data_IF_693340728909
#
_entry.id   IF_693340728909
#
_cell.length_a   1.000
_cell.length_b   1.000
_cell.length_c   1.000
_cell.angle_alpha   90.00
_cell.angle_beta   90.00
_cell.angle_gamma   90.00
#
_symmetry.space_group_name_H-M   'P 1'
#
loop_
_entity.id
_entity.type
_entity.pdbx_description
1 polymer ?
#
# COMPACT_ATOMS: atom_id res chain seq x y z
N UNK A 1 9.68 0.14 9.03
CA UNK A 1 8.79 -0.17 10.16
C UNK A 1 9.15 0.83 10.88
N UNK A 2 8.66 1.76 11.41
CA UNK A 2 9.00 2.37 13.03
C UNK A 2 7.46 2.17 14.20
N UNK A 3 6.20 1.68 13.81
CA UNK A 3 5.23 1.70 14.60
C UNK A 3 4.23 0.50 14.47
N UNK A 4 3.46 -0.20 15.40
CA UNK A 4 2.61 -0.39 15.06
C UNK A 4 1.39 -0.16 15.95
N UNK A 5 -0.21 -0.79 15.32
CA UNK A 5 -1.03 -0.06 16.38
C UNK A 5 -1.64 -0.86 16.11
N UNK A 6 -2.43 -1.50 17.45
CA UNK A 6 -3.22 -2.48 17.77
C UNK A 6 -4.08 -1.57 19.58
N UNK A 7 -5.04 -1.57 19.29
CA UNK A 7 -5.84 -0.71 20.83
C UNK A 7 -5.43 -1.56 22.06
N UNK A 8 -5.63 -2.51 22.11
CA UNK A 8 -5.10 -3.55 23.38
C UNK A 8 -3.75 -3.49 23.84
N UNK A 9 -2.61 -3.60 22.66
CA UNK A 9 -1.38 -4.02 23.01
C UNK A 9 -0.45 -2.70 23.09
N UNK A 10 -0.69 -1.46 23.72
CA UNK A 10 -0.39 -0.42 24.30
C UNK A 10 1.46 -0.40 24.93
N UNK A 11 2.80 -0.16 24.53
CA UNK A 11 4.15 -0.56 25.13
C UNK A 11 4.52 -1.59 25.08
N UNK A 12 3.29 -2.61 24.15
CA UNK A 12 4.50 -3.91 24.32
C UNK A 12 5.76 -3.49 22.68
N UNK A 13 5.47 -4.78 22.15
CA UNK A 13 7.01 -4.91 21.11
C UNK A 13 6.93 -5.20 20.45
N UNK A 14 6.63 -5.05 18.52
CA UNK A 14 6.01 -6.16 17.59
C UNK A 14 7.83 -6.66 17.28
N UNK A 15 7.85 -7.85 17.32
CA UNK A 15 9.42 -8.61 16.75
C UNK A 15 10.51 -8.28 17.22
N UNK A 16 10.25 -7.86 18.93
CA UNK A 16 11.24 -7.25 20.00
C UNK A 16 11.48 -5.43 20.00
N UNK A 17 11.59 -4.92 18.75
CA UNK A 17 11.82 -3.42 18.55
C UNK A 17 10.73 -2.40 17.98
N UNK A 18 10.10 -3.04 17.31
CA UNK A 18 8.98 -1.76 17.15
C UNK A 18 7.61 -1.46 18.30
N UNK A 19 7.48 -0.35 18.55
CA UNK A 19 6.56 0.19 19.91
C UNK A 19 5.45 -0.51 18.82
N UNK A 20 4.21 -0.92 19.97
CA UNK A 20 2.78 -0.58 19.88
C UNK A 20 2.56 0.70 20.24
N UNK A 21 1.45 1.04 19.50
CA UNK A 21 0.45 2.10 19.73
C UNK A 21 -1.09 1.91 19.92
N UNK A 22 -1.60 2.65 21.32
CA UNK A 22 -3.39 2.18 21.05
C UNK A 22 -4.01 3.07 19.66
N UNK A 23 -3.40 3.75 19.42
CA UNK A 23 -3.98 4.72 18.44
C UNK A 23 -2.60 5.48 17.31
N UNK A 24 -3.27 5.48 15.96
CA UNK A 24 -2.78 6.12 15.22
C UNK A 24 -1.94 7.48 15.42
N UNK A 25 -2.76 8.21 15.55
CA UNK A 25 -2.22 9.69 15.90
C UNK A 25 -1.44 9.65 16.78
N UNK A 26 -0.50 9.07 17.76
CA UNK A 26 0.14 8.65 18.80
C UNK A 26 1.53 8.22 18.33
N UNK A 27 1.24 7.37 17.17
CA UNK A 27 2.14 6.72 16.39
C UNK A 27 2.96 7.76 15.80
N UNK A 28 1.98 8.31 14.82
CA UNK A 28 2.31 9.31 13.98
C UNK A 28 3.49 10.64 14.49
N UNK A 29 2.37 10.82 15.81
CA UNK A 29 3.52 11.96 16.58
C UNK A 29 5.06 11.62 16.88
N UNK A 30 4.89 10.65 17.26
CA UNK A 30 5.95 10.04 18.46
C UNK A 30 7.08 9.21 17.40
N UNK A 31 6.66 8.87 15.86
CA UNK A 31 7.84 8.52 15.09
C UNK A 31 7.56 9.32 13.41
N UNK A 32 7.17 10.26 13.16
CA UNK A 32 7.00 11.09 12.26
C UNK A 32 6.99 9.97 10.96
N UNK A 33 5.64 9.22 11.04
CA UNK A 33 5.51 7.79 10.40
C UNK A 33 4.24 8.73 8.99
N UNK A 34 4.97 8.69 7.90
CA UNK A 34 3.87 9.45 6.78
C UNK A 34 3.08 8.28 5.89
N UNK A 35 3.77 6.90 6.28
CA UNK A 35 2.95 5.78 5.58
C UNK A 35 2.45 4.77 6.54
N UNK A 36 1.07 3.92 6.08
CA UNK A 36 0.26 2.95 6.82
C UNK A 36 0.32 2.18 6.20
N UNK A 37 -0.03 1.27 6.33
CA UNK A 37 -0.22 -0.42 5.79
C UNK A 37 -1.43 -1.30 7.28
N UNK A 38 -2.57 -1.39 6.12
CA UNK A 38 -3.92 -2.31 6.62
C UNK A 38 -4.12 -3.46 7.03
N UNK A 39 -3.72 -4.49 7.81
CA UNK A 39 -3.91 -5.62 7.78
C UNK A 39 -5.26 -6.15 8.74
N UNK A 40 -6.13 -5.34 9.36
CA UNK A 40 -7.26 -5.43 10.33
C UNK A 40 -8.09 -6.50 9.34
N UNK A 41 -9.18 -7.18 9.63
CA UNK A 41 -10.11 -7.65 9.45
C UNK A 41 -11.22 -6.89 8.71
N UNK A 42 -11.84 -7.00 7.45
CA UNK A 42 -13.16 -6.32 6.96
C UNK A 42 -13.82 -5.15 7.57
N UNK A 43 -14.78 -6.19 8.51
CA UNK A 43 -15.18 -5.25 9.03
C UNK A 43 -14.80 -3.34 9.87
N UNK A 44 -13.80 -3.84 10.37
CA UNK A 44 -12.90 -2.34 10.32
C UNK A 44 -12.11 -2.18 9.85
N UNK A 45 -11.92 -2.08 8.55
CA UNK A 45 -11.10 -1.51 7.48
C UNK A 45 -11.52 -0.03 7.08
N UNK A 46 -12.71 0.42 7.52
CA UNK A 46 -12.92 1.65 7.13
C UNK A 46 -12.89 2.14 7.51
N UNK A 47 -13.23 1.91 9.34
CA UNK A 47 -12.18 2.54 10.50
C UNK A 47 -11.02 3.10 10.58
N UNK A 48 -10.08 1.84 10.18
CA UNK A 48 -8.64 2.18 10.35
C UNK A 48 -8.41 3.07 8.92
N UNK A 49 -8.96 2.62 8.01
CA UNK A 49 -8.61 3.73 6.84
C UNK A 49 -8.74 5.47 7.36
N UNK A 50 -9.72 5.31 7.96
CA UNK A 50 -10.32 6.94 8.42
C UNK A 50 -9.32 7.52 9.53
N UNK A 51 -9.15 6.98 10.34
CA UNK A 51 -8.04 6.71 11.46
C UNK A 51 -6.78 6.69 11.23
N UNK A 52 -6.62 6.32 9.90
CA UNK A 52 -5.05 6.56 8.83
C UNK A 52 -5.58 8.14 8.36
N UNK A 53 -6.11 8.24 7.75
CA UNK A 53 -6.47 9.73 7.08
C UNK A 53 -6.20 10.73 7.99
N UNK A 54 -7.45 10.75 9.40
CA UNK A 54 -7.48 11.72 10.23
C UNK A 54 -6.00 11.96 11.03
N UNK A 55 -4.86 10.81 11.25
CA UNK A 55 -3.67 11.18 11.65
C UNK A 55 -2.61 11.79 10.93
N UNK A 56 -3.37 12.35 9.97
CA UNK A 56 -2.25 12.55 8.78
C UNK A 56 -1.35 11.44 7.86
N UNK A 57 -1.40 10.47 7.51
CA UNK A 57 -0.73 9.91 6.84
C UNK A 57 -0.86 9.79 5.21
N UNK A 58 0.16 10.16 4.81
CA UNK A 58 0.19 10.79 2.97
C UNK A 58 -0.25 9.69 2.37
N UNK A 59 0.24 8.22 2.74
CA UNK A 59 0.13 6.80 2.01
C UNK A 59 -0.75 6.24 2.64
N UNK A 60 -1.52 5.55 2.55
CA UNK A 60 -2.18 4.12 3.28
C UNK A 60 -2.68 2.99 2.51
N UNK A 61 -1.82 1.95 2.82
CA UNK A 61 -2.24 0.56 1.98
C UNK A 61 -3.36 -0.40 2.76
N UNK A 62 -4.22 -0.62 1.76
CA UNK A 62 -4.85 -1.38 2.51
C UNK A 62 -5.19 -2.74 2.00
N UNK A 63 -4.96 -3.58 2.46
CA UNK A 63 -4.76 -5.13 2.04
C UNK A 63 -5.65 -6.25 2.03
N UNK A 64 -6.61 -5.86 2.97
CA UNK A 64 -8.11 -6.38 3.57
C UNK A 64 -8.08 -6.71 2.54
N UNK A 65 -9.21 -7.77 2.05
CA UNK A 65 -10.18 -8.07 1.36
C UNK A 65 -11.89 -8.57 2.11
N UNK A 66 -12.60 -8.27 1.06
CA UNK A 66 -13.98 -8.81 1.67
C UNK A 66 -14.60 -7.31 2.70
N UNK A 67 -14.06 -5.91 2.51
CA UNK A 67 -14.49 -4.59 2.87
C UNK A 67 -15.92 -4.40 1.99
N UNK A 68 -16.65 -4.30 2.50
CA UNK A 68 -18.14 -4.19 2.03
C UNK A 68 -18.06 -2.82 1.19
N UNK A 69 -18.72 -2.87 0.02
CA UNK A 69 -18.59 -1.82 -0.75
C UNK A 69 -19.20 -0.27 -0.73
N UNK A 70 -19.97 -0.24 0.01
CA UNK A 70 -20.31 0.61 0.72
C UNK A 70 -19.81 1.26 1.64
N UNK A 71 -18.82 0.52 2.02
CA UNK A 71 -18.26 1.39 3.11
C UNK A 71 -16.91 1.93 2.45
N UNK A 72 -16.37 1.33 1.55
CA UNK A 72 -15.36 1.53 0.34
C UNK A 72 -16.26 3.02 0.01
N UNK A 73 -17.39 3.09 -0.43
CA UNK A 73 -17.97 4.47 -1.13
C UNK A 73 -18.20 5.44 -0.17
N UNK A 74 -18.24 5.11 1.07
CA UNK A 74 -17.94 6.16 1.97
C UNK A 74 -16.80 6.69 2.37
N UNK A 75 -15.50 5.75 2.51
CA UNK A 75 -14.03 6.09 1.92
C UNK A 75 -13.60 7.13 1.62
N UNK A 76 -13.76 6.56 -0.04
CA UNK A 76 -13.69 7.34 -1.29
C UNK A 76 -14.54 8.64 -1.28
N UNK A 77 -15.52 8.89 -0.60
CA UNK A 77 -16.47 10.24 -0.63
C UNK A 77 -15.17 10.63 0.74
N UNK A 78 -14.92 10.36 1.76
CA UNK A 78 -14.33 11.16 3.03
C UNK A 78 -13.03 11.60 2.37
N UNK A 79 -11.93 11.13 2.08
CA UNK A 79 -10.84 10.46 1.63
C UNK A 79 -10.85 11.58 0.16
N UNK A 80 -11.59 12.15 -0.53
CA UNK A 80 -11.41 12.72 -1.87
C UNK A 80 -10.80 13.76 -1.95
N UNK A 81 -11.02 14.78 -0.73
CA UNK A 81 -10.08 16.67 -0.56
C UNK A 81 -9.36 16.26 0.62
N UNK A 82 -9.03 15.12 1.08
CA UNK A 82 -7.85 15.03 2.13
C UNK A 82 -6.59 14.41 1.40
N UNK A 83 -5.54 15.18 2.09
CA UNK A 83 -4.22 15.17 1.66
C UNK A 83 -3.38 13.79 1.66
N UNK A 84 -4.21 12.55 1.85
CA UNK A 84 -3.78 10.77 1.26
C UNK A 84 -4.29 10.57 0.33
N UNK A 85 -3.54 9.93 -0.09
CA UNK A 85 -3.79 8.34 -1.32
C UNK A 85 -4.40 7.17 -0.92
N UNK A 86 -4.83 6.32 -1.07
CA UNK A 86 -5.40 4.91 -0.25
C UNK A 86 -5.10 4.11 -1.68
N UNK A 87 -4.42 2.80 -1.20
CA UNK A 87 -4.15 1.96 -2.32
C UNK A 87 -4.58 0.71 -1.59
N UNK A 88 -5.31 0.07 -2.63
CA UNK A 88 -6.42 -0.93 -2.11
C UNK A 88 -7.64 -0.02 -2.09
N UNK A 89 -8.95 -1.06 -1.36
CA UNK A 89 -8.85 -2.36 -0.65
C UNK A 89 -8.28 -3.56 -1.58
N UNK A 90 -8.35 -5.03 -0.87
CA UNK A 90 -7.81 -5.77 -1.58
C UNK A 90 -6.91 -6.14 -2.24
N UNK A 91 -5.42 -5.84 -1.80
CA UNK A 91 -4.51 -5.18 -2.87
C UNK A 91 -2.94 -6.42 -2.32
N UNK A 92 -2.48 -6.28 -2.96
CA UNK A 92 -0.71 -6.90 -2.21
C UNK A 92 0.02 -5.80 -2.29
N UNK A 93 -0.42 -4.41 -2.31
CA UNK A 93 0.86 -3.16 -2.00
C UNK A 93 1.60 -2.88 -3.07
N UNK A 94 2.36 -1.93 -2.35
CA UNK A 94 3.71 -1.74 -2.96
C UNK A 94 4.96 -2.37 -2.98
N UNK A 95 5.90 -1.83 -3.93
CA UNK A 95 7.05 -2.59 -3.81
C UNK A 95 8.17 -1.93 -4.88
N UNK A 96 9.26 -1.30 -4.01
CA UNK A 96 9.98 0.04 -4.75
C UNK A 96 11.83 -0.85 -4.64
N UNK A 97 12.22 -1.63 -5.96
CA UNK A 97 13.31 -2.59 -5.37
C UNK A 97 14.37 -1.74 -5.00
N UNK A 98 15.01 -1.03 -5.74
CA UNK A 98 16.11 0.25 -6.04
C UNK A 98 15.90 1.22 -4.40
N UNK A 99 14.42 1.14 -3.94
CA UNK A 99 14.54 1.95 -2.69
C UNK A 99 14.40 1.33 -1.53
N UNK A 100 14.82 -0.23 -1.46
CA UNK A 100 14.05 -1.43 -0.77
C UNK A 100 13.36 -0.88 -0.02
N UNK A 101 12.37 -0.57 -0.43
CA UNK A 101 10.55 -0.18 0.35
C UNK A 101 9.72 -0.86 -0.36
N UNK A 102 8.98 -1.50 1.01
CA UNK A 102 7.80 -2.78 0.78
C UNK A 102 6.78 -2.12 1.81
N UNK A 103 5.60 -1.98 0.82
CA UNK A 103 4.28 -1.95 2.01
C UNK A 103 3.17 -2.90 1.37
N UNK A 104 3.15 -3.94 1.80
CA UNK A 104 2.13 -4.90 1.73
C UNK A 104 2.76 -6.68 1.52
N UNK A 105 2.35 -7.17 0.75
CA UNK A 105 2.66 -8.94 0.64
C UNK A 105 3.17 -9.38 -0.84
N UNK A 106 3.94 -8.62 -1.82
CA UNK A 106 4.34 -8.61 -3.06
C UNK A 106 5.96 -9.23 -2.71
N UNK A 107 5.77 -10.74 -2.78
CA UNK A 107 7.11 -11.39 -2.67
C UNK A 107 8.46 -10.63 -3.20
N UNK A 108 10.01 -10.21 -1.87
CA UNK A 108 10.37 -9.67 -2.13
C UNK A 108 12.03 -10.74 -3.06
N UNK A 109 11.80 -11.17 -2.98
CA UNK A 109 12.46 -12.65 -4.01
C UNK A 109 12.52 -12.50 -5.59
N UNK A 110 11.17 -12.14 -5.52
CA UNK A 110 10.91 -12.01 -7.46
C UNK A 110 10.94 -11.27 -8.28
N UNK A 111 11.69 -9.84 -7.41
CA UNK A 111 11.63 -8.30 -7.71
C UNK A 111 13.60 -8.27 -8.04
N UNK A 112 13.60 -7.62 -8.99
CA UNK A 112 15.23 -6.75 -9.39
C UNK A 112 14.72 -5.43 -9.77
N UNK A 113 15.77 -4.42 -9.18
CA UNK A 113 16.05 -3.52 -9.64
C UNK A 113 15.47 -3.04 -10.74
N UNK A 114 15.28 -2.11 -11.62
CA UNK A 114 15.29 -1.77 -12.89
C UNK A 114 14.26 -0.76 -13.21
N UNK A 115 13.78 -1.03 -14.66
CA UNK A 115 13.47 0.67 -14.82
C UNK A 115 12.12 0.49 -16.09
N UNK A 116 11.08 -0.91 -15.38
CA UNK A 116 9.58 -1.40 -15.41
C UNK A 116 8.93 -1.08 -14.80
N UNK A 117 8.08 -0.24 -14.81
CA UNK A 117 6.65 -0.24 -13.92
C UNK A 117 5.63 -1.21 -14.01
N UNK A 118 5.08 -1.49 -12.82
CA UNK A 118 4.46 -2.51 -13.09
C UNK A 118 2.88 -2.11 -12.36
N UNK A 119 1.66 -1.92 -12.71
CA UNK A 119 0.86 -2.05 -12.26
C UNK A 119 -0.21 -2.52 -12.35
N UNK A 120 -1.20 -3.16 -11.57
CA UNK A 120 -2.06 -4.38 -11.92
C UNK A 120 -3.19 -4.41 -10.69
N UNK A 121 -4.65 -4.90 -10.83
CA UNK A 121 -5.32 -5.16 -9.62
C UNK A 121 -5.73 -6.53 -9.47
N UNK A 122 -4.57 -7.76 -10.01
CA UNK A 122 -4.43 -8.92 -9.38
C UNK A 122 -3.00 -9.05 -8.56
N UNK A 123 -3.04 -9.95 -7.61
CA UNK A 123 -2.01 -9.86 -6.80
C UNK A 123 -1.35 -11.11 -7.70
N UNK A 124 -1.83 -12.34 -7.93
CA UNK A 124 -0.78 -13.69 -8.30
C UNK A 124 -0.45 -13.07 -9.92
N UNK A 125 -0.97 -12.57 -10.69
CA UNK A 125 -0.78 -11.63 -12.32
C UNK A 125 -0.03 -11.02 -11.97
N UNK A 126 0.00 -9.88 -11.12
CA UNK A 126 1.28 -9.35 -10.69
C UNK A 126 2.82 -9.96 -10.56
N UNK A 127 2.91 -10.67 -9.61
CA UNK A 127 3.71 -11.50 -9.35
C UNK A 127 4.30 -12.25 -10.49
N UNK A 128 3.30 -12.63 -11.54
CA UNK A 128 3.61 -13.58 -12.51
C UNK A 128 4.21 -12.36 -13.95
N UNK A 129 4.08 -11.73 -13.38
CA UNK A 129 4.59 -10.53 -14.59
C UNK A 129 6.43 -10.42 -14.12
N UNK A 130 6.01 -10.05 -12.88
CA UNK A 130 7.60 -9.32 -12.13
C UNK A 130 8.81 -10.56 -12.69
N UNK A 131 7.92 -11.82 -12.03
CA UNK A 131 8.73 -13.02 -12.56
C UNK A 131 9.10 -13.20 -13.65
N UNK A 132 8.30 -13.24 -14.91
CA UNK A 132 8.84 -13.31 -16.14
C UNK A 132 9.78 -12.16 -16.85
N UNK A 133 9.64 -10.77 -16.41
CA UNK A 133 10.64 -9.78 -16.27
C UNK A 133 11.90 -9.71 -15.87
N UNK A 134 12.12 -10.14 -14.71
CA UNK A 134 13.60 -10.68 -13.84
C UNK A 134 13.78 -11.92 -14.75
N UNK A 135 13.25 -12.73 -15.13
CA UNK A 135 13.87 -14.10 -15.78
C UNK A 135 14.15 -13.55 -17.21
N UNK A 136 13.86 -12.54 -18.00
CA UNK A 136 14.09 -12.04 -19.42
C UNK A 136 15.09 -10.76 -18.93
N UNK A 137 15.78 -10.60 -17.74
CA UNK A 137 16.64 -9.65 -17.74
C UNK A 137 16.63 -8.38 -17.03
N UNK A 138 14.81 -8.25 -17.43
CA UNK A 138 14.69 -6.88 -16.86
C UNK A 138 14.41 -6.71 -15.22
N UNK A 139 14.10 -5.92 -14.49
CA UNK A 139 14.26 -5.56 -13.51
C UNK A 139 12.54 -4.05 -13.62
N UNK A 140 12.14 -3.95 -12.31
CA UNK A 140 10.90 -3.39 -11.78
C UNK A 140 11.80 -1.52 -11.23
N UNK A 141 11.34 -0.35 -11.49
CA UNK A 141 11.07 0.37 -11.02
C UNK A 141 10.39 0.43 -9.60
N UNK A 142 9.26 0.53 -10.12
CA UNK A 142 8.26 0.66 -8.75
C UNK A 142 6.83 -1.04 -9.13
N UNK A 143 6.71 -1.70 -8.28
CA UNK A 143 5.39 -2.68 -8.45
C UNK A 143 4.34 -2.02 -7.24
N UNK A 144 3.00 -1.92 -8.27
CA UNK A 144 1.72 -1.18 -7.70
C UNK A 144 0.50 -2.18 -7.90
N UNK A 145 -0.22 -3.00 -7.41
CA UNK A 145 -1.18 -3.82 -7.19
C UNK A 145 -2.18 -2.64 -6.67
N UNK A 146 -3.04 -2.22 -6.89
CA UNK A 146 -4.13 -1.28 -6.85
C UNK A 146 -5.48 -1.76 -6.14
N UNK A 147 -5.70 -2.84 -6.54
CA UNK A 147 -6.53 -3.90 -5.96
C UNK A 147 -7.64 -4.28 -6.74
N UNK A 148 -8.41 -5.58 -6.25
CA UNK A 148 -9.46 -6.16 -7.28
C UNK A 148 -10.57 -5.90 -6.78
N UNK A 149 -11.03 -5.19 -5.74
CA UNK A 149 -12.70 -4.72 -5.48
C UNK A 149 -13.13 -3.81 -6.69
N UNK A 150 -14.33 -3.52 -6.84
CA UNK A 150 -14.99 -2.24 -7.62
C UNK A 150 -14.43 -1.12 -7.23
N UNK A 151 -14.81 -0.66 -6.01
CA UNK A 151 -13.92 0.55 -5.66
C UNK A 151 -12.99 0.21 -4.55
N UNK A 152 -11.97 1.50 -5.08
CA UNK A 152 -10.73 1.07 -4.49
C UNK A 152 -9.63 2.86 -4.70
N UNK A 153 -8.37 3.08 -3.60
CA UNK A 153 -8.55 4.37 -4.20
C UNK A 153 -7.59 4.53 -4.94
N UNK A 154 -6.84 4.43 -5.83
CA UNK A 154 -5.37 4.61 -6.87
C UNK A 154 -6.01 3.57 -7.57
N UNK A 155 -6.30 4.43 -8.84
CA UNK A 155 -6.37 3.79 -10.59
C UNK A 155 -5.45 3.31 -10.86
N UNK A 156 -6.03 2.87 -12.61
CA UNK A 156 -4.88 2.63 -13.41
C UNK A 156 -3.97 4.03 -13.64
N UNK A 157 -4.97 4.81 -14.00
CA UNK A 157 -4.40 6.13 -14.84
C UNK A 157 -3.71 6.55 -13.51
N UNK A 158 -3.84 7.37 -12.40
CA UNK A 158 -3.51 8.20 -11.59
C UNK A 158 -1.52 7.00 -11.37
N UNK A 159 -1.67 5.53 -11.17
CA UNK A 159 -0.55 4.80 -11.37
C UNK A 159 0.52 5.30 -13.15
N UNK A 160 -0.41 5.10 -13.93
CA UNK A 160 0.38 6.01 -15.17
C UNK A 160 0.75 6.97 -15.38
N UNK A 161 0.22 8.19 -14.76
CA UNK A 161 0.40 9.45 -14.22
C UNK A 161 1.68 9.75 -13.34
N UNK A 162 2.13 8.45 -12.31
CA UNK A 162 3.41 8.69 -11.30
C UNK A 162 4.28 8.00 -12.10
N UNK A 163 3.89 6.94 -13.30
CA UNK A 163 5.36 6.10 -13.74
C UNK A 163 5.79 7.35 -14.61
N UNK A 164 4.64 8.11 -15.20
CA UNK A 164 5.20 9.05 -16.69
C UNK A 164 5.92 10.23 -16.20
N UNK A 165 5.52 10.53 -14.98
CA UNK A 165 6.16 11.33 -13.75
C UNK A 165 8.03 11.25 -13.35
N UNK A 166 8.28 9.54 -13.84
CA UNK A 166 9.15 8.80 -13.16
C UNK A 166 9.82 9.03 -13.76
N UNK A 167 11.89 9.72 -13.82
CA UNK A 167 12.58 9.33 -14.95
C UNK A 167 13.27 8.09 -14.72
N UNK A 168 12.66 6.86 -13.74
CA UNK A 168 13.71 5.80 -13.50
C UNK A 168 12.52 5.01 -14.46
N UNK A 169 11.15 5.15 -14.68
CA UNK A 169 10.75 4.26 -15.45
C UNK A 169 10.57 4.73 -16.96
N UNK A 170 10.85 3.65 -17.69
CA UNK A 170 11.08 3.57 -19.30
C UNK A 170 9.84 2.65 -19.95
N UNK A 171 9.57 2.01 -19.12
CA UNK A 171 8.21 1.17 -20.21
C UNK A 171 7.58 1.01 -18.63
N UNK A 172 5.84 0.21 -18.94
CA UNK A 172 5.46 0.01 -18.16
C UNK A 172 4.36 -1.48 -18.41
N UNK A 173 4.03 -2.69 -17.77
CA UNK A 173 3.26 -3.10 -17.52
C UNK A 173 2.52 -2.95 -16.90
N UNK A 174 0.47 -3.77 -17.61
CA UNK A 174 -0.76 -2.96 -17.16
C UNK A 174 -1.37 -4.05 -17.05
#
# INVERSE_FOLDING_TARGET
MVAAVHPGRNGEKFEGNVPFFSQVAHAVEQTGANTGVIFVPAPFAMDAIIEQVDAGLELIVCITEGVPVIDMVKVMAYIKDMPARLIGSNCPGVLSPAAKAKVGIIPSNIVKPGNIGVVSRSGTLTYEAIAQLVQHGMGQSTCVGIGGDPVHGTTFTDVLELFEADNETEAIVL
#
